data_IF_375404624505
#
_entry.id   IF_375404624505
#
_cell.length_a   1.000
_cell.length_b   1.000
_cell.length_c   1.000
_cell.angle_alpha   90.00
_cell.angle_beta   90.00
_cell.angle_gamma   90.00
#
_symmetry.space_group_name_H-M   'P 1'
#
loop_
_entity.id
_entity.type
_entity.pdbx_description
1 polymer ?
#
# COMPACT_ATOMS: atom_id res chain seq x y z
N UNK A 1 -8.88 -39.08 32.69
CA UNK A 1 -9.98 -38.93 31.57
C UNK A 1 -9.41 -37.76 30.21
N UNK A 2 -7.90 -38.03 29.93
CA UNK A 2 -7.61 -37.02 28.81
C UNK A 2 -8.63 -36.97 27.97
N UNK A 3 -8.56 -35.68 27.49
CA UNK A 3 -9.48 -35.29 26.47
C UNK A 3 -8.05 -35.40 25.40
N UNK A 4 -8.48 -36.03 24.56
CA UNK A 4 -8.05 -36.22 23.09
C UNK A 4 -7.85 -35.00 22.25
N UNK A 5 -6.63 -34.76 21.82
CA UNK A 5 -6.41 -33.35 21.19
C UNK A 5 -6.50 -33.79 19.74
N UNK A 6 -7.60 -33.93 19.41
CA UNK A 6 -7.84 -34.10 17.57
C UNK A 6 -7.04 -33.24 16.76
N UNK A 7 -5.38 -33.69 16.37
CA UNK A 7 -5.22 -32.77 15.27
C UNK A 7 -5.65 -32.50 13.97
N UNK A 8 -5.89 -31.61 13.30
CA UNK A 8 -7.07 -31.36 12.49
C UNK A 8 -5.63 -32.11 11.14
N UNK A 9 -6.89 -32.69 10.11
CA UNK A 9 -6.16 -33.82 9.26
C UNK A 9 -4.51 -33.01 8.43
N UNK A 10 -3.90 -33.83 8.27
CA UNK A 10 -2.65 -33.44 8.17
C UNK A 10 -2.06 -33.10 6.70
N UNK A 11 -3.41 -33.66 5.79
CA UNK A 11 -3.30 -33.31 3.87
C UNK A 11 -3.75 -32.22 3.66
N UNK A 12 -4.68 -31.54 4.19
CA UNK A 12 -5.69 -30.39 3.97
C UNK A 12 -3.94 -29.42 3.97
N UNK A 13 -3.53 -29.10 4.87
CA UNK A 13 -2.19 -27.84 5.64
C UNK A 13 -1.67 -27.75 4.43
N UNK A 14 -1.18 -28.71 3.70
CA UNK A 14 0.39 -28.99 2.84
C UNK A 14 0.36 -27.89 1.43
N UNK A 15 -0.59 -27.44 0.65
CA UNK A 15 -0.84 -26.98 -0.26
C UNK A 15 -1.61 -25.70 -0.11
N UNK A 16 -2.09 -24.86 1.69
CA UNK A 16 -2.48 -24.06 1.60
C UNK A 16 -1.85 -22.57 1.09
N UNK A 17 -2.64 -21.72 0.49
CA UNK A 17 -1.95 -20.35 0.18
C UNK A 17 -2.94 -19.30 0.59
N UNK A 18 -2.11 -17.47 0.54
CA UNK A 18 -2.68 -16.98 0.85
C UNK A 18 -3.02 -16.49 -0.73
N UNK A 19 -4.67 -15.87 -0.24
CA UNK A 19 -5.45 -15.25 -1.58
C UNK A 19 -4.92 -13.85 -1.79
N UNK A 20 -4.40 -13.71 -3.16
CA UNK A 20 -4.06 -12.31 -3.25
C UNK A 20 -5.42 -10.92 -3.23
N UNK A 21 -6.72 -11.85 -3.60
CA UNK A 21 -7.60 -10.60 -3.30
C UNK A 21 -8.11 -10.24 -1.84
N UNK A 22 -8.03 -11.42 -1.14
CA UNK A 22 -9.13 -10.81 -0.05
C UNK A 22 -7.88 -10.88 1.30
N UNK A 23 -6.14 -11.62 1.53
CA UNK A 23 -5.20 -11.95 2.11
C UNK A 23 -5.58 -13.39 2.95
N UNK A 24 -7.07 -13.67 2.57
CA UNK A 24 -7.46 -15.28 3.62
C UNK A 24 -6.17 -16.70 2.78
N UNK A 25 -6.62 -17.44 3.72
CA UNK A 25 -5.79 -18.67 3.66
C UNK A 25 -6.98 -19.21 2.56
N UNK A 26 -6.60 -20.48 1.36
CA UNK A 26 -7.35 -20.70 0.54
C UNK A 26 -6.64 -22.16 0.51
N UNK A 27 -7.48 -23.20 0.42
CA UNK A 27 -7.09 -24.52 0.23
C UNK A 27 -7.77 -25.20 -0.81
N UNK A 28 -7.14 -26.03 -1.91
CA UNK A 28 -7.54 -26.96 -3.13
C UNK A 28 -8.41 -28.57 -2.84
N UNK A 29 -9.24 -27.89 -3.46
CA UNK A 29 -10.38 -28.72 -2.97
C UNK A 29 -10.89 -28.99 -4.10
N UNK A 30 -10.97 -30.40 -4.91
CA UNK A 30 -11.42 -30.84 -6.30
C UNK A 30 -11.11 -29.76 -7.35
N UNK A 31 -9.93 -29.80 -7.05
CA UNK A 31 -9.22 -28.82 -8.55
C UNK A 31 -9.64 -27.10 -8.85
N UNK A 32 -10.64 -27.13 -7.80
CA UNK A 32 -10.39 -25.35 -7.43
C UNK A 32 -10.07 -24.94 -6.01
N UNK A 33 -10.08 -23.66 -6.21
CA UNK A 33 -9.47 -22.47 -4.79
C UNK A 33 -10.70 -22.21 -4.25
N UNK A 34 -10.48 -22.67 -2.38
CA UNK A 34 -12.19 -21.97 -1.99
C UNK A 34 -11.15 -21.39 -0.34
N UNK A 35 -12.05 -20.85 0.36
CA UNK A 35 -11.33 -19.81 1.27
C UNK A 35 -11.50 -20.93 2.40
N UNK A 36 -10.41 -21.49 3.39
CA UNK A 36 -10.20 -22.81 4.01
C UNK A 36 -11.59 -22.04 5.48
N UNK A 37 -12.61 -23.43 6.21
CA UNK A 37 -12.88 -23.06 6.76
C UNK A 37 -12.55 -22.50 8.14
N UNK A 38 -10.94 -22.18 8.53
CA UNK A 38 -10.81 -21.73 9.58
C UNK A 38 -10.74 -20.27 8.69
N UNK A 39 -10.34 -19.75 7.82
CA UNK A 39 -10.75 -18.47 7.46
C UNK A 39 -11.86 -18.08 7.48
N UNK A 40 -13.17 -18.70 6.69
CA UNK A 40 -14.12 -18.09 6.81
C UNK A 40 -15.21 -18.24 8.10
N UNK A 41 -14.57 -18.90 8.94
CA UNK A 41 -15.02 -18.88 10.41
C UNK A 41 -14.93 -17.75 11.02
N UNK A 42 -14.48 -16.84 10.59
CA UNK A 42 -13.52 -16.02 11.20
C UNK A 42 -13.27 -14.29 10.75
N UNK A 43 -13.53 -15.11 9.34
CA UNK A 43 -13.34 -13.68 8.34
C UNK A 43 -14.75 -13.69 7.21
N UNK A 44 -15.46 -14.32 7.44
CA UNK A 44 -16.78 -14.20 5.82
C UNK A 44 -17.02 -13.20 5.28
N UNK A 45 -16.76 -11.71 6.08
CA UNK A 45 -17.31 -10.96 5.09
C UNK A 45 -16.26 -10.63 4.48
N UNK A 46 -14.84 -10.78 4.67
CA UNK A 46 -13.59 -10.38 3.87
C UNK A 46 -13.33 -10.75 2.84
N UNK A 47 -14.06 -12.20 2.56
CA UNK A 47 -13.95 -13.03 1.57
C UNK A 47 -14.45 -12.81 -0.18
N UNK A 48 -13.36 -12.79 -0.71
CA UNK A 48 -13.53 -12.73 -2.06
C UNK A 48 -14.56 -13.41 -2.82
N UNK A 49 -15.17 -13.79 -3.84
CA UNK A 49 -16.07 -14.29 -4.94
C UNK A 49 -14.39 -15.43 -5.21
N UNK A 50 -13.89 -14.72 -5.80
CA UNK A 50 -13.07 -15.37 -6.27
C UNK A 50 -11.67 -15.45 -6.25
N UNK A 51 -11.31 -16.84 -5.10
CA UNK A 51 -10.21 -16.78 -4.69
C UNK A 51 -8.61 -17.17 -5.55
N UNK A 52 -8.09 -16.36 -5.41
CA UNK A 52 -7.00 -16.29 -6.50
C UNK A 52 -5.84 -16.49 -5.24
N UNK A 53 -5.11 -17.78 -5.74
CA UNK A 53 -4.18 -18.49 -4.90
C UNK A 53 -2.60 -17.44 -4.49
N UNK A 54 -2.04 -17.22 -3.85
CA UNK A 54 -0.34 -16.58 -4.03
C UNK A 54 0.34 -18.03 -3.21
N UNK A 55 1.40 -16.76 -2.85
CA UNK A 55 2.58 -17.75 -1.93
C UNK A 55 1.64 -18.58 -1.29
N UNK A 56 3.01 -19.64 -0.72
CA UNK A 56 2.65 -20.52 0.44
C UNK A 56 2.08 -20.09 1.83
N UNK A 57 1.06 -20.53 2.21
CA UNK A 57 0.41 -20.16 3.46
C UNK A 57 1.40 -20.68 4.46
N UNK A 58 2.32 -20.29 5.55
CA UNK A 58 2.66 -20.79 6.42
C UNK A 58 1.92 -21.36 7.81
N UNK A 59 2.21 -22.19 9.09
CA UNK A 59 1.28 -22.97 9.73
C UNK A 59 0.62 -21.71 10.28
N UNK A 60 1.31 -20.78 11.23
CA UNK A 60 0.72 -19.80 11.78
C UNK A 60 -0.42 -18.85 10.81
N UNK A 61 -0.09 -18.82 9.46
CA UNK A 61 -1.47 -17.97 8.32
C UNK A 61 -2.49 -18.80 8.39
N UNK A 62 -2.43 -19.96 8.63
CA UNK A 62 -3.65 -21.27 8.03
C UNK A 62 -3.74 -21.09 9.48
N UNK A 63 -3.44 -21.58 10.57
CA UNK A 63 -3.84 -21.23 12.24
C UNK A 63 -4.70 -19.83 12.53
N UNK A 64 -4.36 -19.05 12.22
CA UNK A 64 -5.35 -17.61 12.08
C UNK A 64 -6.17 -17.36 11.08
N UNK A 65 -6.52 -18.48 9.52
CA UNK A 65 -7.47 -18.17 8.63
C UNK A 65 -6.69 -16.88 7.79
N UNK A 66 -5.73 -16.47 7.39
CA UNK A 66 -5.07 -14.89 7.37
C UNK A 66 -3.98 -14.94 7.09
N UNK A 67 -3.19 -14.07 6.66
CA UNK A 67 -2.00 -13.59 6.22
C UNK A 67 -1.92 -12.03 5.67
N UNK A 68 -1.18 -10.96 5.94
CA UNK A 68 -0.54 -10.00 5.04
C UNK A 68 -0.34 -10.19 3.56
N UNK A 69 -0.72 -9.47 2.52
CA UNK A 69 0.55 -10.08 1.47
C UNK A 69 1.00 -9.18 1.42
N UNK A 70 1.27 -7.93 1.75
CA UNK A 70 2.29 -6.92 1.95
C UNK A 70 3.13 -6.74 3.35
N UNK A 71 4.36 -6.47 3.31
CA UNK A 71 5.27 -5.87 4.49
C UNK A 71 4.93 -4.38 4.35
N UNK A 72 4.84 -3.70 5.57
CA UNK A 72 5.09 -2.47 5.65
C UNK A 72 6.12 -1.88 5.32
N UNK A 73 6.15 -0.69 4.71
CA UNK A 73 7.40 -0.04 5.11
C UNK A 73 8.51 0.34 6.24
N UNK A 74 9.42 0.06 6.21
CA UNK A 74 10.29 0.84 7.62
C UNK A 74 9.77 2.04 7.70
N UNK A 75 10.15 2.83 8.56
CA UNK A 75 9.25 4.39 9.34
C UNK A 75 7.79 4.79 8.42
N UNK A 76 6.80 4.02 8.68
CA UNK A 76 5.86 4.24 7.99
C UNK A 76 4.57 4.22 9.00
N UNK A 77 3.79 5.51 8.68
CA UNK A 77 2.31 5.37 9.90
C UNK A 77 1.46 5.58 8.69
N UNK A 78 0.19 5.09 8.74
CA UNK A 78 -1.14 5.29 7.59
C UNK A 78 -2.20 4.76 8.20
N UNK A 79 -1.70 4.93 10.05
CA UNK A 79 -3.23 4.54 10.63
C UNK A 79 -3.81 5.87 11.26
N UNK A 80 -3.33 6.76 11.19
CA UNK A 80 -3.90 7.97 12.24
C UNK A 80 -4.48 8.37 10.96
N UNK A 81 -5.85 9.04 11.61
CA UNK A 81 -6.14 10.37 10.52
C UNK A 81 -6.54 11.50 11.32
N UNK A 82 -6.99 12.78 10.55
CA UNK A 82 -7.54 14.41 11.16
C UNK A 82 -9.09 14.31 10.48
N UNK A 83 -10.09 14.82 11.83
CA UNK A 83 -11.25 15.12 11.52
C UNK A 83 -11.09 16.04 10.46
N UNK A 84 -12.24 15.97 9.11
CA UNK A 84 -12.34 16.95 8.83
C UNK A 84 -14.31 17.36 8.85
N UNK A 85 -13.95 18.79 9.51
CA UNK A 85 -15.39 19.08 9.68
C UNK A 85 -16.31 19.10 8.34
N UNK A 86 -17.53 18.36 8.64
CA UNK A 86 -18.58 18.82 7.26
C UNK A 86 -18.27 17.60 6.63
N UNK A 87 -17.26 16.70 6.55
CA UNK A 87 -17.09 15.71 5.72
C UNK A 87 -17.85 14.51 6.42
N UNK A 88 -18.89 14.32 4.85
CA UNK A 88 -19.89 12.71 5.16
C UNK A 88 -19.19 11.72 4.15
N UNK A 89 -19.86 10.86 4.31
CA UNK A 89 -19.14 9.49 3.36
C UNK A 89 -20.55 9.55 2.69
N UNK A 90 -20.05 9.58 1.07
CA UNK A 90 -21.18 9.81 -0.15
C UNK A 90 -20.73 9.20 -1.52
N UNK A 91 -21.25 9.98 -2.19
CA UNK A 91 -20.79 9.65 -4.14
C UNK A 91 -19.86 10.39 -4.27
N UNK A 92 -19.24 11.62 -3.49
CA UNK A 92 -18.34 11.76 -4.18
C UNK A 92 -16.93 11.56 -3.97
N UNK A 93 -15.66 11.87 -4.57
CA UNK A 93 -14.92 10.83 -4.72
C UNK A 93 -13.57 11.68 -4.14
N UNK A 94 -13.33 10.85 -3.22
CA UNK A 94 -11.83 11.65 -1.84
C UNK A 94 -10.90 11.66 -3.03
N UNK A 95 -10.57 13.13 -2.77
CA UNK A 95 -9.41 13.79 -3.51
C UNK A 95 -7.71 13.09 -2.71
N UNK A 96 -7.36 12.87 -3.33
CA UNK A 96 -5.54 12.12 -2.72
C UNK A 96 -4.46 13.07 -3.52
N UNK A 97 -3.70 13.64 -2.48
CA UNK A 97 -2.18 13.96 -2.89
C UNK A 97 -1.63 13.12 -2.81
N UNK A 98 -0.45 12.79 -3.58
CA UNK A 98 0.45 12.09 -3.49
C UNK A 98 1.94 12.52 -4.22
N UNK A 99 2.49 12.40 -3.29
CA UNK A 99 4.25 12.65 -3.75
C UNK A 99 5.33 11.64 -3.07
N UNK A 100 6.43 12.10 -3.50
CA UNK A 100 7.61 11.10 -3.26
C UNK A 100 9.04 12.20 -2.95
N UNK A 101 9.85 11.72 -1.87
CA UNK A 101 10.95 12.71 -1.38
C UNK A 101 12.14 11.38 -1.62
N UNK A 102 13.20 11.55 -2.63
CA UNK A 102 14.40 11.09 -2.45
C UNK A 102 15.72 11.87 -2.66
N UNK A 103 16.67 11.89 -1.34
CA UNK A 103 17.64 11.97 -1.45
C UNK A 103 19.01 11.00 -1.44
N UNK A 104 20.14 10.68 -2.04
CA UNK A 104 20.63 10.18 -2.43
C UNK A 104 22.02 10.54 -1.21
N UNK A 105 22.53 9.22 -0.86
CA UNK A 105 23.69 9.67 0.13
C UNK A 105 24.89 9.69 -0.14
N UNK A 106 25.80 10.70 0.25
CA UNK A 106 26.95 10.79 -0.27
C UNK A 106 27.55 9.33 -0.57
N UNK A 107 27.63 8.77 0.99
CA UNK A 107 28.47 7.61 1.02
C UNK A 107 27.31 6.53 0.53
N UNK A 108 26.82 6.26 -1.21
CA UNK A 108 26.06 5.71 -1.88
C UNK A 108 26.52 4.04 -1.29
N UNK A 109 28.35 3.55 -1.46
CA UNK A 109 28.94 2.70 -1.15
C UNK A 109 28.59 1.46 -0.08
N UNK A 110 28.08 2.17 0.77
CA UNK A 110 27.70 1.48 2.14
C UNK A 110 26.02 0.74 2.39
N UNK A 111 25.96 0.20 2.98
CA UNK A 111 24.32 -0.67 3.57
C UNK A 111 23.90 0.22 4.07
N UNK A 112 22.06 0.54 4.02
CA UNK A 112 21.95 -0.12 2.70
C UNK A 112 22.48 0.90 1.73
N UNK A 113 22.26 0.41 0.25
CA UNK A 113 22.77 1.67 -0.82
C UNK A 113 21.97 2.87 -1.02
N UNK A 114 22.22 4.03 -1.55
CA UNK A 114 21.42 4.59 -1.82
C UNK A 114 20.67 5.56 -0.42
N UNK A 115 19.71 6.89 -0.66
CA UNK A 115 18.97 7.54 0.04
C UNK A 115 18.15 6.47 0.35
N UNK A 116 16.98 7.26 1.93
CA UNK A 116 15.54 6.31 1.52
C UNK A 116 15.06 7.10 0.57
N UNK A 117 14.16 6.03 0.05
CA UNK A 117 12.86 6.41 -0.81
C UNK A 117 11.77 6.75 0.06
N UNK A 118 11.22 7.46 0.41
CA UNK A 118 10.00 8.09 0.66
C UNK A 118 8.65 8.81 0.03
N UNK A 119 7.85 8.24 0.60
CA UNK A 119 6.24 8.16 0.29
C UNK A 119 5.37 9.07 1.10
N UNK A 120 4.47 9.69 0.76
CA UNK A 120 3.64 10.66 1.52
C UNK A 120 2.00 10.65 0.46
N UNK A 121 1.06 10.67 1.32
CA UNK A 121 0.00 11.19 0.65
C UNK A 121 -1.39 11.84 1.64
N UNK A 122 -2.05 12.92 1.17
CA UNK A 122 -3.32 13.57 2.23
C UNK A 122 -4.30 13.41 1.33
N UNK A 123 -5.23 12.89 2.21
CA UNK A 123 -6.76 12.90 1.66
C UNK A 123 -7.85 13.35 2.17
N UNK A 124 -8.87 13.80 1.43
CA UNK A 124 -10.12 14.81 1.89
C UNK A 124 -11.10 14.45 2.95
N UNK A 125 -11.04 13.15 3.03
CA UNK A 125 -11.66 12.17 4.18
C UNK A 125 -10.61 12.36 5.22
N UNK A 126 -9.71 13.08 5.17
CA UNK A 126 -9.13 12.86 6.68
C UNK A 126 -7.60 11.94 6.76
N UNK A 127 -8.27 10.99 5.82
CA UNK A 127 -6.96 10.09 5.81
C UNK A 127 -5.85 10.82 5.06
N UNK A 128 -4.24 10.26 6.47
CA UNK A 128 -3.17 10.83 5.19
C UNK A 128 -1.76 9.55 5.91
N UNK A 129 -1.32 9.31 5.08
CA UNK A 129 -0.22 8.00 5.30
C UNK A 129 1.37 8.65 4.70
N UNK A 130 2.79 7.87 5.61
CA UNK A 130 4.14 8.49 5.07
C UNK A 130 4.75 7.15 5.33
N UNK A 131 5.58 6.79 4.60
CA UNK A 131 6.76 6.13 4.93
C UNK A 131 7.80 6.40 4.31
N UNK A 132 9.21 5.76 4.59
CA UNK A 132 10.45 5.28 3.76
C UNK A 132 11.27 4.37 3.75
N UNK A 133 11.65 3.43 2.88
CA UNK A 133 12.42 2.33 2.68
C UNK A 133 13.86 2.50 2.11
N UNK A 134 14.48 2.14 2.09
CA UNK A 134 15.72 1.36 1.51
C UNK A 134 15.80 0.70 0.59
N UNK A 135 15.88 0.61 -0.91
CA UNK A 135 16.08 -0.56 -1.42
C UNK A 135 17.26 -0.57 -1.84
N UNK A 136 16.74 -2.74 -1.58
CA UNK A 136 18.30 -3.30 -2.06
C UNK A 136 18.79 -3.51 -3.40
N UNK A 137 20.15 -3.56 -3.49
CA UNK A 137 20.79 -3.08 -5.29
C UNK A 137 19.74 -4.42 -6.34
N UNK A 138 18.72 -5.15 -6.27
CA UNK A 138 18.25 -6.41 -6.45
C UNK A 138 17.29 -5.91 -6.61
N UNK A 139 16.39 -4.74 -6.29
CA UNK A 139 14.91 -4.08 -6.58
C UNK A 139 15.52 -3.30 -7.33
N UNK A 140 15.60 -3.42 -8.45
CA UNK A 140 15.98 -2.29 -9.29
C UNK A 140 14.94 -1.46 -10.06
N UNK A 141 15.14 0.00 -10.64
CA UNK A 141 14.34 0.72 -11.28
C UNK A 141 15.18 2.33 -10.62
N UNK A 142 14.15 2.66 -11.48
CA UNK A 142 14.29 4.61 -10.72
C UNK A 142 13.81 4.75 -9.37
N UNK A 143 14.37 5.18 -8.23
CA UNK A 143 14.19 5.52 -6.79
C UNK A 143 12.76 6.39 -6.94
N UNK A 144 12.59 7.14 -7.45
CA UNK A 144 11.79 8.56 -7.54
C UNK A 144 10.85 7.92 -7.69
N UNK A 145 10.69 7.69 -9.07
CA UNK A 145 9.45 6.61 -9.83
C UNK A 145 9.25 5.29 -8.68
N UNK A 146 9.78 4.87 -8.45
CA UNK A 146 9.66 3.49 -6.80
C UNK A 146 8.76 4.51 -5.94
N UNK A 147 9.28 5.77 -5.27
CA UNK A 147 8.67 6.28 -4.49
C UNK A 147 7.00 6.43 -4.45
N UNK A 148 6.95 7.24 -5.57
CA UNK A 148 5.28 8.15 -6.29
C UNK A 148 4.55 6.97 -6.28
N UNK A 149 4.78 5.66 -7.07
CA UNK A 149 4.17 4.53 -6.92
C UNK A 149 3.73 4.13 -5.81
N UNK A 150 4.79 4.24 -4.85
CA UNK A 150 4.48 3.58 -3.44
C UNK A 150 2.83 4.62 -2.87
N UNK A 151 3.40 6.17 -2.68
CA UNK A 151 2.39 6.76 -2.22
C UNK A 151 1.01 6.40 -2.55
N UNK A 152 1.13 6.11 -3.88
CA UNK A 152 -0.23 5.38 -4.58
C UNK A 152 -0.47 4.83 -4.03
N UNK A 153 0.46 3.41 -4.11
CA UNK A 153 0.17 2.23 -3.23
C UNK A 153 -0.76 2.19 -2.05
N UNK A 154 0.27 3.11 -1.13
CA UNK A 154 -0.35 3.10 0.39
C UNK A 154 -1.93 3.74 0.60
N UNK A 155 -2.08 4.83 -0.35
CA UNK A 155 -3.28 5.96 -0.27
C UNK A 155 -4.78 4.83 -0.83
N UNK A 156 -4.41 4.35 -2.15
CA UNK A 156 -5.01 3.20 -2.84
C UNK A 156 -5.76 1.90 -1.86
N UNK A 157 -4.53 1.43 -1.22
CA UNK A 157 -4.84 -0.11 -0.10
C UNK A 157 -5.49 0.52 0.63
N UNK A 158 -5.66 1.56 1.13
CA UNK A 158 -6.50 2.46 2.37
C UNK A 158 -7.88 2.90 2.06
N UNK A 159 -7.71 3.30 0.99
CA UNK A 159 -9.20 4.07 0.35
C UNK A 159 -10.06 3.42 -0.20
N UNK A 160 -9.83 2.79 -1.14
CA UNK A 160 -10.29 2.22 -2.67
C UNK A 160 -10.97 1.23 -1.84
N UNK A 161 -10.97 0.44 -1.17
CA UNK A 161 -12.10 -0.31 -0.03
C UNK A 161 -13.16 -0.04 -0.03
N UNK A 162 -13.84 1.51 0.13
CA UNK A 162 -14.87 2.23 1.28
C UNK A 162 -14.99 3.62 -0.08
N UNK A 163 -14.08 3.65 -0.92
CA UNK A 163 -14.35 5.35 -1.51
C UNK A 163 -13.82 5.32 -2.83
N UNK A 164 -14.65 6.53 -3.85
CA UNK A 164 -13.69 6.30 -4.82
C UNK A 164 -12.98 7.18 -4.78
N UNK A 165 -11.55 7.40 -5.85
CA UNK A 165 -10.62 8.10 -4.93
C UNK A 165 -9.94 8.86 -6.75
N UNK A 166 -9.80 9.88 -6.55
CA UNK A 166 -8.80 11.05 -7.52
C UNK A 166 -7.17 11.28 -7.30
N UNK A 167 -6.45 10.68 -7.68
CA UNK A 167 -5.13 10.68 -7.22
C UNK A 167 -4.47 12.10 -7.71
N UNK A 168 -3.86 12.84 -7.39
CA UNK A 168 -3.35 13.72 -7.96
C UNK A 168 -1.82 13.53 -7.21
N UNK A 169 -1.39 13.46 -8.56
CA UNK A 169 0.18 13.10 -8.50
C UNK A 169 0.94 14.37 -9.70
N UNK A 170 2.22 14.75 -9.33
CA UNK A 170 2.66 15.66 -10.43
C UNK A 170 3.95 14.43 -11.32
N UNK A 171 3.67 13.45 -11.29
CA UNK A 171 4.31 12.18 -11.95
C UNK A 171 3.55 11.93 -13.07
N UNK A 172 3.72 12.76 -14.00
CA UNK A 172 3.24 11.81 -15.55
C UNK A 172 3.45 10.74 -15.83
N UNK A 173 4.63 10.02 -15.64
CA UNK A 173 5.17 8.64 -15.49
C UNK A 173 3.86 7.85 -14.75
N UNK A 174 4.12 8.51 -13.72
CA UNK A 174 2.99 7.52 -12.89
C UNK A 174 0.82 7.56 -13.09
N UNK A 175 0.87 8.58 -13.85
CA UNK A 175 -0.48 9.15 -14.73
C UNK A 175 -0.36 8.04 -15.85
N UNK A 176 0.49 7.98 -16.99
CA UNK A 176 0.57 7.09 -17.58
C UNK A 176 0.69 5.69 -17.68
N UNK A 177 1.47 5.31 -16.29
CA UNK A 177 1.56 4.11 -15.28
C UNK A 177 0.10 3.77 -15.48
N UNK A 178 -0.80 4.52 -14.82
CA UNK A 178 -1.99 3.82 -13.82
C UNK A 178 -3.16 3.58 -14.88
N UNK A 179 -3.06 5.07 -16.00
CA UNK A 179 -4.21 4.65 -16.99
C UNK A 179 -3.91 3.73 -17.95
N UNK A 180 -2.52 3.03 -18.11
CA UNK A 180 -2.29 1.84 -18.99
C UNK A 180 -2.98 0.44 -18.00
N UNK A 181 -2.88 0.69 -17.04
CA UNK A 181 -3.09 -0.46 -15.99
C UNK A 181 -4.43 -0.66 -15.79
N UNK A 182 -5.36 0.36 -15.92
CA UNK A 182 -6.75 0.20 -16.35
C UNK A 182 -7.38 -0.29 -17.64
N UNK A 183 -6.06 -0.08 -18.42
CA UNK A 183 -6.81 -1.30 -19.92
C UNK A 183 -6.04 -2.22 -19.95
N UNK A 184 -5.39 -2.74 -18.68
CA UNK A 184 -4.92 -4.48 -18.48
C UNK A 184 -3.13 -4.49 -18.63
N UNK A 185 -2.93 -3.57 -18.63
CA UNK A 185 -1.29 -3.32 -19.16
C UNK A 185 -0.61 -4.03 -17.94
N UNK A 186 0.47 -4.71 -18.31
CA UNK A 186 1.21 -5.68 -17.59
C UNK A 186 2.59 -5.00 -17.00
N UNK A 187 2.78 -3.83 -17.76
CA UNK A 187 3.88 -2.84 -17.74
C UNK A 187 4.36 -2.41 -16.50
N UNK A 188 5.24 -2.60 -16.28
CA UNK A 188 5.96 -2.15 -14.92
C UNK A 188 7.20 -0.63 -14.76
N UNK A 189 7.27 -0.01 -14.10
CA UNK A 189 8.19 0.80 -14.16
C UNK A 189 9.52 0.12 -14.34
N UNK A 190 10.67 1.44 -15.28
CA UNK A 190 11.63 0.55 -16.36
C UNK A 190 12.75 -0.38 -14.74
N UNK A 191 12.80 -1.17 -15.32
CA UNK A 191 13.82 -1.55 -14.39
C UNK A 191 13.15 -2.42 -12.74
N UNK A 192 12.04 -2.07 -12.09
CA UNK A 192 11.69 -2.64 -11.69
C UNK A 192 11.34 -4.62 -11.62
N UNK A 193 11.94 -5.08 -10.49
CA UNK A 193 11.38 -6.64 -10.25
C UNK A 193 10.29 -7.13 -9.61
N UNK A 194 9.61 -7.99 -10.35
CA UNK A 194 8.46 -8.20 -9.33
C UNK A 194 8.33 -9.28 -8.47
N UNK A 195 9.54 -10.31 -8.95
CA UNK A 195 9.96 -11.40 -8.98
C UNK A 195 10.70 -11.02 -7.14
N UNK A 196 10.15 -11.73 -6.00
CA UNK A 196 10.98 -11.30 -4.66
C UNK A 196 11.54 -12.70 -3.88
N UNK A 197 12.55 -12.09 -3.33
CA UNK A 197 13.05 -13.79 -2.32
C UNK A 197 11.90 -13.97 -1.17
N UNK A 198 11.01 -13.22 -1.00
CA UNK A 198 10.13 -13.44 0.26
C UNK A 198 8.75 -14.26 -0.59
N UNK A 199 8.84 -14.85 -1.95
CA UNK A 199 7.08 -15.07 -2.69
C UNK A 199 6.57 -14.50 -2.14
N UNK A 200 6.27 -13.27 -1.30
CA UNK A 200 5.43 -12.26 -1.25
C UNK A 200 5.01 -10.89 -2.71
N UNK A 201 4.07 -11.12 -3.14
CA UNK A 201 3.94 -10.44 -4.58
C UNK A 201 4.25 -8.96 -4.09
N UNK A 202 5.55 -8.47 -5.10
CA UNK A 202 6.20 -7.32 -4.87
C UNK A 202 4.34 -5.93 -5.01
N UNK A 203 4.69 -5.30 -4.48
CA UNK A 203 3.75 -3.71 -4.09
C UNK A 203 2.86 -2.88 -5.11
N UNK A 204 4.08 -3.05 -6.24
CA UNK A 204 3.28 -2.02 -7.20
C UNK A 204 2.73 -3.12 -8.33
N UNK A 205 3.21 -4.41 -8.64
CA UNK A 205 2.15 -5.50 -8.90
C UNK A 205 0.88 -5.61 -8.14
N UNK A 206 1.08 -5.73 -6.68
CA UNK A 206 -0.24 -5.72 -5.81
C UNK A 206 -1.13 -4.30 -6.45
N UNK A 207 -0.37 -2.98 -6.91
CA UNK A 207 -1.04 -2.37 -6.95
C UNK A 207 -1.23 -2.05 -8.62
N UNK A 208 -1.18 -2.80 -9.37
CA UNK A 208 -1.71 -3.05 -10.49
C UNK A 208 -2.85 -3.52 -10.47
N UNK A 209 -2.58 -4.79 -9.80
CA UNK A 209 -4.23 -5.48 -9.60
C UNK A 209 -5.10 -4.94 -8.87
N UNK A 210 -4.69 -3.89 -8.09
CA UNK A 210 -5.97 -3.06 -7.38
C UNK A 210 -6.36 -2.27 -8.51
N UNK A 211 -5.61 -1.30 -9.23
CA UNK A 211 -6.10 -0.50 -10.47
C UNK A 211 -7.01 -1.55 -11.13
N UNK A 212 -6.81 -2.84 -11.84
CA UNK A 212 -7.61 -3.38 -12.65
C UNK A 212 -8.43 -3.51 -11.97
N UNK A 213 -8.55 -3.82 -10.93
CA UNK A 213 -9.74 -5.14 -10.19
C UNK A 213 -10.88 -3.34 -10.21
N UNK A 214 -10.34 -2.62 -9.69
CA UNK A 214 -11.03 -1.04 -9.27
C UNK A 214 -10.94 0.03 -9.88
N UNK A 215 -10.68 -0.76 -11.47
CA UNK A 215 -10.78 0.58 -12.59
C UNK A 215 -11.54 1.81 -12.35
N UNK A 216 -12.55 1.99 -12.17
CA UNK A 216 -14.37 2.57 -11.72
C UNK A 216 -14.11 3.59 -10.54
N UNK A 217 -13.18 3.02 -9.46
CA UNK A 217 -13.22 3.81 -8.55
C UNK A 217 -11.95 4.37 -8.37
N UNK A 218 -11.33 4.33 -9.24
CA UNK A 218 -9.89 5.10 -9.21
C UNK A 218 -9.51 5.51 -10.57
N UNK A 219 -9.28 7.33 -10.46
CA UNK A 219 -8.92 8.10 -11.17
C UNK A 219 -7.44 8.90 -11.12
N UNK A 220 -6.98 8.79 -12.14
CA UNK A 220 -5.77 9.24 -11.85
C UNK A 220 -5.52 11.35 -12.68
N UNK A 221 -5.05 12.08 -11.95
CA UNK A 221 -5.14 13.54 -12.64
C UNK A 221 -3.47 14.20 -12.25
N UNK A 222 -2.86 14.40 -13.22
CA UNK A 222 -1.34 15.38 -13.08
C UNK A 222 -1.51 16.36 -12.50
N UNK A 223 -1.27 17.12 -11.80
CA UNK A 223 -0.91 18.03 -11.25
C UNK A 223 0.42 18.63 -11.58
N UNK A 224 0.55 20.28 -12.05
CA UNK A 224 2.26 20.48 -12.18
C UNK A 224 2.43 20.91 -10.37
N UNK A 225 3.83 20.17 -10.53
CA UNK A 225 4.55 20.36 -9.54
C UNK A 225 5.22 21.49 -8.79
N UNK A 226 4.86 21.47 -7.53
CA UNK A 226 5.59 22.40 -7.22
C UNK A 226 4.27 24.06 -7.50
N UNK A 227 3.48 24.24 -7.72
CA UNK A 227 2.74 24.45 -8.67
C UNK A 227 0.98 24.78 -7.43
N UNK A 228 1.42 24.33 -5.79
CA UNK A 228 0.29 25.19 -4.74
C UNK A 228 -0.63 24.16 -4.55
N UNK A 229 -0.48 22.56 -5.09
CA UNK A 229 -2.00 21.80 -4.73
C UNK A 229 -2.09 21.23 -3.44
N UNK A 230 -2.53 21.94 -2.37
CA UNK A 230 -2.51 21.58 -1.12
C UNK A 230 -2.10 20.16 -0.43
N UNK A 231 -3.00 19.06 -1.18
CA UNK A 231 -2.71 18.13 -0.62
C UNK A 231 -1.79 17.62 -1.38
N UNK A 232 -1.03 17.87 -2.57
CA UNK A 232 0.66 17.26 -3.21
C UNK A 232 1.17 17.76 -2.49
N UNK A 233 1.43 19.08 -1.81
CA UNK A 233 2.37 19.59 -0.90
C UNK A 233 2.62 19.16 0.57
N UNK A 234 1.28 18.80 1.17
CA UNK A 234 0.82 18.13 1.92
C UNK A 234 1.87 16.70 1.95
N UNK A 235 1.57 16.02 0.62
CA UNK A 235 2.36 14.75 0.98
C UNK A 235 3.93 14.54 0.62
N UNK A 236 4.41 15.73 -0.02
CA UNK A 236 5.61 16.10 -0.24
C UNK A 236 5.94 16.49 1.51
N UNK A 237 5.95 16.99 1.95
CA UNK A 237 6.16 17.57 3.48
C UNK A 237 6.15 15.77 4.41
N UNK A 238 5.11 15.29 4.20
CA UNK A 238 4.91 14.24 4.96
C UNK A 238 6.32 13.33 4.34
N UNK A 239 6.43 13.13 3.26
CA UNK A 239 7.63 11.63 2.26
C UNK A 239 9.02 12.43 3.34
N UNK A 240 9.24 14.14 3.28
CA UNK A 240 9.97 14.60 3.88
C UNK A 240 10.55 13.98 5.22
N UNK A 241 9.49 14.34 6.24
CA UNK A 241 9.14 13.51 7.43
C UNK A 241 9.60 12.08 7.77
N UNK A 242 9.09 11.03 6.56
CA UNK A 242 9.53 9.67 6.73
C UNK A 242 11.07 9.89 6.43
N UNK A 243 11.72 10.65 5.48
CA UNK A 243 12.92 10.79 5.53
C UNK A 243 13.94 11.43 6.91
N UNK A 244 13.14 11.99 7.35
CA UNK A 244 14.08 12.72 8.74
C UNK A 244 14.04 11.51 9.50
N UNK A 245 13.27 10.57 9.60
CA UNK A 245 12.88 9.37 10.86
C UNK A 245 13.78 8.42 10.17
N UNK A 246 14.10 8.18 9.10
CA UNK A 246 15.00 7.06 8.24
C UNK A 246 16.16 7.16 8.90
N UNK A 247 16.56 8.41 8.46
CA UNK A 247 17.82 9.09 8.45
C UNK A 247 18.12 9.53 10.31
N UNK A 248 17.22 9.16 11.21
CA UNK A 248 17.26 9.31 12.59
C UNK A 248 17.44 11.14 13.07
N UNK A 249 17.22 11.70 12.05
CA UNK A 249 17.64 13.05 12.47
C UNK A 249 16.51 13.83 13.16
N UNK A 250 15.50 12.63 13.64
CA UNK A 250 14.11 12.92 14.04
C UNK A 250 13.59 11.75 14.51
N UNK A 251 13.04 11.75 15.59
CA UNK A 251 12.19 11.04 16.21
C UNK A 251 10.94 10.19 15.60
N UNK A 252 10.42 9.05 15.58
CA UNK A 252 9.33 8.31 15.03
C UNK A 252 8.01 9.13 15.90
N UNK A 253 7.69 9.32 17.25
CA UNK A 253 7.12 10.58 17.81
C UNK A 253 6.85 12.06 16.87
N UNK A 254 7.86 12.45 16.76
CA UNK A 254 8.27 13.83 16.59
C UNK A 254 7.90 13.83 14.89
N UNK A 255 7.86 12.56 13.91
CA UNK A 255 7.65 12.63 12.15
C UNK A 255 6.42 12.31 12.26
N UNK A 256 5.44 11.94 13.30
CA UNK A 256 4.38 11.39 12.95
C UNK A 256 3.46 12.55 13.97
N UNK A 257 4.05 13.11 14.90
CA UNK A 257 3.41 14.23 15.05
C UNK A 257 3.23 15.52 13.91
N UNK A 258 4.15 15.81 13.36
CA UNK A 258 4.83 16.85 12.53
C UNK A 258 3.68 16.62 11.02
N UNK A 259 3.67 15.55 10.68
CA UNK A 259 2.50 14.58 9.94
C UNK A 259 1.22 15.13 9.61
N UNK A 260 1.08 14.70 10.86
CA UNK A 260 -0.49 14.94 11.75
C UNK A 260 -0.68 16.59 11.66
N UNK A 261 -0.07 17.21 11.99
CA UNK A 261 0.03 18.73 12.45
C UNK A 261 -0.33 18.76 10.60
N UNK A 262 0.62 18.40 9.79
CA UNK A 262 0.62 19.16 8.39
C UNK A 262 -0.37 19.04 7.42
N UNK A 263 -0.90 17.75 7.63
CA UNK A 263 -2.23 17.06 7.19
C UNK A 263 -3.14 18.00 8.43
N UNK A 264 -3.51 18.00 8.96
CA UNK A 264 -4.34 18.90 9.48
C UNK A 264 -4.68 20.57 9.10
N UNK A 265 -3.68 21.40 8.82
CA UNK A 265 -3.24 22.34 8.34
C UNK A 265 -3.90 22.31 7.08
N UNK A 266 -3.34 21.07 5.77
CA UNK A 266 -3.69 21.04 4.81
C UNK A 266 -5.22 20.77 4.61
N UNK A 267 -5.85 20.45 4.92
CA UNK A 267 -7.19 19.80 5.34
C UNK A 267 -8.55 20.85 5.73
N UNK A 268 -7.63 22.29 6.07
CA UNK A 268 -8.31 23.24 6.90
C UNK A 268 -9.02 23.76 5.40
N UNK A 269 -8.51 23.51 4.52
CA UNK A 269 -8.58 23.86 2.82
C UNK A 269 -9.94 23.40 2.17
N UNK A 270 -9.99 22.12 2.92
CA UNK A 270 -11.00 21.47 2.46
C UNK A 270 -11.88 21.18 2.84
N UNK A 271 -13.15 22.33 3.23
CA UNK A 271 -14.05 22.38 3.79
C UNK A 271 -14.98 20.73 2.78
N UNK A 272 -15.79 20.04 4.34
CA UNK A 272 -16.17 18.76 3.54
C UNK A 272 -17.95 18.98 2.69
#
# INVERSE_FOLDING_TARGET
METGMTQPETTVELHARICLNCCLVTVAEDGNWRHSAEALLNFADDACDEPLPGRKARPRDVWFGRAPLVKNDPYMDDTDSVEVTGWQQGDQPVLVGTDCSYRQRRDADRQPYGGPICWGYVATNGAYGFGATFMPRRIGGDPVSNGEMRAVFWAVRRLVPRHRVVLLTDSQDTVELIEEWRTGSTRMPRGYTVQRASERPAKLELLRRNVVKHFELITVRWVRGHTGHPLNEGADALAKFAGLWATKRVSKEAAKADARRTAAAVLQRFPG
#
